data_IF_399774948932
#
_entry.id   IF_399774948932
#
_cell.length_a   1.000
_cell.length_b   1.000
_cell.length_c   1.000
_cell.angle_alpha   90.00
_cell.angle_beta   90.00
_cell.angle_gamma   90.00
#
_symmetry.space_group_name_H-M   'P 1'
#
loop_
_entity.id
_entity.type
_entity.pdbx_description
1 polymer ?
#
# COMPACT_ATOMS: atom_id res chain seq x y z
N UNK A 1 -10.00 -9.57 -7.32
CA UNK A 1 -10.68 -8.31 -7.09
C UNK A 1 -11.00 -9.37 -5.73
N UNK A 2 -10.84 -8.38 -4.63
CA UNK A 2 -11.94 -9.01 -3.18
C UNK A 2 -12.72 -7.83 -2.94
N UNK A 3 -13.88 -8.00 -3.55
CA UNK A 3 -14.96 -6.91 -2.91
C UNK A 3 -15.74 -7.78 -1.11
N UNK A 4 -14.97 -7.14 -0.08
CA UNK A 4 -15.36 -7.56 1.07
C UNK A 4 -16.50 -6.71 1.69
N UNK A 5 -17.61 -7.38 1.11
CA UNK A 5 -19.07 -6.37 0.91
C UNK A 5 -18.84 -5.60 2.29
N UNK A 6 -19.22 -4.34 1.92
CA UNK A 6 -19.27 -2.86 2.67
C UNK A 6 -20.07 -2.71 3.74
N UNK A 7 -19.85 -4.14 4.77
CA UNK A 7 -20.99 -3.98 5.46
C UNK A 7 -20.34 -2.35 6.05
N UNK A 8 -21.71 -1.87 7.18
CA UNK A 8 -21.51 -0.18 7.77
C UNK A 8 -21.06 -1.40 9.46
N UNK A 9 -19.92 -1.65 9.55
CA UNK A 9 -19.29 -2.37 10.65
C UNK A 9 -18.61 -1.23 11.56
N UNK A 10 -18.97 -0.90 12.26
CA UNK A 10 -17.86 0.01 13.96
C UNK A 10 -17.37 -1.16 14.37
N UNK A 11 -15.96 -0.93 14.59
CA UNK A 11 -15.13 -1.67 15.70
C UNK A 11 -15.19 -1.25 16.87
N UNK A 12 -15.49 -1.57 17.47
CA UNK A 12 -14.61 -1.84 19.11
C UNK A 12 -13.66 -1.51 19.64
N UNK A 13 -13.16 -1.07 20.16
CA UNK A 13 -11.62 -1.21 21.49
C UNK A 13 -12.14 -0.92 22.44
N UNK A 14 -11.22 -0.91 23.92
CA UNK A 14 -11.20 -1.29 25.18
C UNK A 14 -12.12 0.17 25.53
N UNK A 15 -11.74 1.57 24.81
CA UNK A 15 -12.34 2.71 25.44
C UNK A 15 -13.08 3.51 23.95
N UNK A 16 -13.18 2.94 22.98
CA UNK A 16 -13.53 3.48 21.88
C UNK A 16 -14.00 2.91 21.06
N UNK A 17 -15.04 3.30 19.86
CA UNK A 17 -15.65 3.00 19.04
C UNK A 17 -15.39 3.61 17.78
N UNK A 18 -14.69 3.03 16.60
CA UNK A 18 -14.03 3.80 15.32
C UNK A 18 -14.85 3.44 13.78
N UNK A 19 -14.89 3.79 13.06
CA UNK A 19 -15.08 3.37 11.75
C UNK A 19 -14.08 4.28 10.72
N UNK A 20 -12.61 3.77 10.94
CA UNK A 20 -12.39 5.04 10.28
C UNK A 20 -11.08 4.36 8.81
N UNK A 21 -11.96 4.21 7.75
CA UNK A 21 -11.40 3.90 6.07
C UNK A 21 -11.17 5.25 5.21
N UNK A 22 -10.08 4.91 4.58
CA UNK A 22 -9.35 5.44 4.24
C UNK A 22 -9.10 5.05 2.87
N UNK A 23 -9.67 5.99 1.33
CA UNK A 23 -9.06 5.82 0.08
C UNK A 23 -7.98 5.98 0.01
N UNK A 24 -6.84 5.09 -0.14
CA UNK A 24 -5.75 5.89 -0.46
C UNK A 24 -5.25 5.55 -2.13
N UNK A 25 -4.62 6.57 -2.75
CA UNK A 25 -3.68 6.01 -3.92
C UNK A 25 -2.72 6.58 -4.04
N UNK A 26 -1.63 6.15 -4.82
CA UNK A 26 -0.67 6.47 -4.83
C UNK A 26 0.09 5.95 -6.29
N UNK A 27 0.92 6.43 -6.83
CA UNK A 27 1.44 5.95 -7.83
C UNK A 27 3.16 5.91 -7.90
N UNK A 28 3.62 4.43 -8.39
CA UNK A 28 5.03 4.41 -8.13
C UNK A 28 6.23 5.42 -8.51
N UNK A 29 7.32 5.76 -8.31
CA UNK A 29 8.02 6.55 -8.54
C UNK A 29 8.50 6.14 -10.12
N UNK A 30 8.87 6.89 -10.86
CA UNK A 30 9.65 6.71 -12.77
C UNK A 30 8.69 6.54 -13.27
N UNK A 31 7.43 5.91 -13.48
CA UNK A 31 6.27 6.09 -14.48
C UNK A 31 6.60 4.46 -15.08
N UNK A 32 7.14 3.89 -14.54
CA UNK A 32 7.74 2.68 -15.11
C UNK A 32 6.38 1.12 -15.40
N UNK A 33 5.60 1.97 -16.44
CA UNK A 33 4.21 1.11 -16.69
C UNK A 33 4.42 -0.38 -16.94
N UNK A 34 5.57 -0.49 -17.67
CA UNK A 34 5.49 -1.84 -18.17
C UNK A 34 5.92 -3.07 -17.25
N UNK A 35 6.51 -2.71 -16.30
CA UNK A 35 7.31 -3.27 -14.81
C UNK A 35 5.65 -3.47 -14.38
N UNK A 36 5.07 -2.72 -13.88
CA UNK A 36 3.73 -2.71 -13.09
C UNK A 36 3.31 -3.85 -12.92
N UNK A 37 3.07 -4.04 -14.38
CA UNK A 37 1.92 -5.29 -15.40
C UNK A 37 1.84 -6.49 -14.68
N UNK A 38 3.27 -6.27 -14.95
CA UNK A 38 3.87 -7.75 -14.95
C UNK A 38 4.42 -8.63 -13.25
N UNK A 39 4.53 -7.44 -12.40
CA UNK A 39 4.80 -7.55 -10.77
C UNK A 39 3.81 -7.52 -10.22
N UNK A 40 2.50 -7.02 -10.58
CA UNK A 40 1.37 -6.69 -10.03
C UNK A 40 1.06 -7.73 -8.78
N UNK A 41 0.79 -8.76 -9.30
CA UNK A 41 0.77 -10.02 -8.34
C UNK A 41 1.60 -10.01 -7.07
N UNK A 42 2.85 -9.79 -7.69
CA UNK A 42 4.01 -9.49 -6.32
C UNK A 42 3.71 -8.20 -5.36
N UNK A 43 3.76 -7.43 -5.65
CA UNK A 43 2.99 -5.85 -5.24
C UNK A 43 1.89 -5.85 -4.41
N UNK A 44 0.71 -7.13 -4.97
CA UNK A 44 -0.44 -7.30 -4.25
C UNK A 44 -0.18 -7.72 -3.10
N UNK A 45 0.87 -9.47 -3.35
CA UNK A 45 1.23 -10.18 -1.63
C UNK A 45 1.81 -9.26 -0.80
N UNK A 46 2.55 -8.20 -1.23
CA UNK A 46 3.54 -7.69 -0.31
C UNK A 46 2.76 -6.56 -0.08
N UNK A 47 1.83 -5.54 -0.38
CA UNK A 47 1.16 -4.82 -0.30
C UNK A 47 0.34 -5.76 1.07
N UNK A 48 -0.35 -6.88 1.27
CA UNK A 48 -0.95 -7.63 2.23
C UNK A 48 0.25 -7.71 3.34
N UNK A 49 0.51 -8.40 3.13
CA UNK A 49 1.77 -8.80 4.29
C UNK A 49 2.03 -7.70 5.11
N UNK A 50 2.32 -6.22 4.66
CA UNK A 50 3.05 -5.05 5.25
C UNK A 50 1.50 -4.87 5.96
N UNK A 51 0.29 -4.45 5.48
CA UNK A 51 -1.20 -4.07 6.19
C UNK A 51 -1.12 -5.77 7.13
N UNK A 52 -0.93 -6.68 7.39
CA UNK A 52 -1.51 -7.50 7.99
C UNK A 52 -0.08 -7.38 9.23
N UNK A 53 1.13 -7.28 9.08
CA UNK A 53 1.80 -6.32 9.80
C UNK A 53 1.93 -5.48 10.60
N UNK A 54 1.19 -4.31 10.04
CA UNK A 54 0.55 -3.17 10.53
C UNK A 54 -0.89 -3.33 11.57
N UNK A 55 -1.14 -4.49 11.24
CA UNK A 55 -3.10 -4.67 11.81
C UNK A 55 -3.91 -3.68 11.09
N UNK A 56 -3.22 -3.62 9.85
CA UNK A 56 -4.25 -2.47 9.17
C UNK A 56 -4.74 -3.67 8.15
N UNK A 57 -6.30 -3.37 8.01
CA UNK A 57 -7.32 -4.27 7.36
C UNK A 57 -7.69 -3.39 5.72
N UNK A 58 -7.27 -4.33 4.98
CA UNK A 58 -7.80 -3.80 3.47
C UNK A 58 -8.99 -4.73 3.26
N UNK A 59 -10.13 -3.73 3.02
CA UNK A 59 -11.43 -3.66 2.21
C UNK A 59 -11.01 -4.15 0.46
N UNK A 60 -10.68 -3.30 0.30
CA UNK A 60 -10.39 -2.83 -1.43
C UNK A 60 -9.02 -2.99 -1.74
N UNK A 61 -8.54 -3.66 -2.95
CA UNK A 61 -7.15 -3.23 -3.48
C UNK A 61 -7.22 -3.35 -4.67
N UNK A 62 -7.12 -2.44 -5.67
CA UNK A 62 -7.18 -2.51 -7.12
C UNK A 62 -5.77 -2.05 -7.59
N UNK A 63 -4.64 -2.67 -8.37
CA UNK A 63 -3.56 -2.18 -8.81
C UNK A 63 -3.77 -2.19 -10.42
N UNK A 64 -3.83 -0.60 -10.82
CA UNK A 64 -3.40 -0.06 -12.27
C UNK A 64 -2.56 0.02 -12.98
N UNK A 65 -2.67 0.56 -14.25
CA UNK A 65 -0.80 0.10 -14.82
C UNK A 65 0.19 1.64 -14.27
N UNK A 66 -0.42 2.54 -13.71
CA UNK A 66 0.39 3.79 -13.49
C UNK A 66 -0.10 3.99 -11.60
N UNK A 67 -1.11 3.10 -11.01
CA UNK A 67 -1.49 4.12 -9.96
C UNK A 67 -2.06 2.31 -9.13
N UNK A 68 -1.98 2.53 -7.54
CA UNK A 68 -3.00 1.74 -6.60
C UNK A 68 -3.73 2.24 -5.90
N UNK A 69 -5.34 1.66 -6.13
CA UNK A 69 -6.16 2.32 -5.37
C UNK A 69 -6.17 1.12 -3.93
N UNK A 70 -6.27 1.57 -2.82
CA UNK A 70 -6.27 1.18 -1.83
C UNK A 70 -7.63 1.69 -0.64
N UNK A 71 -8.88 0.64 -0.22
CA UNK A 71 -9.43 0.74 0.36
C UNK A 71 -9.23 0.46 1.71
N UNK A 72 -8.46 1.14 2.62
CA UNK A 72 -8.51 0.15 4.15
C UNK A 72 -8.73 0.60 5.10
N UNK A 73 -9.07 -0.05 6.58
CA UNK A 73 -9.57 0.24 7.52
C UNK A 73 -8.17 0.58 8.87
N UNK A 74 -7.82 1.97 9.09
CA UNK A 74 -6.62 2.14 9.77
C UNK A 74 -7.02 2.40 11.02
N UNK A 75 -6.73 1.48 11.83
CA UNK A 75 -6.81 2.08 13.34
C UNK A 75 -6.58 3.35 13.91
N UNK A 76 -6.97 4.05 14.57
CA UNK A 76 -7.45 5.48 15.14
C UNK A 76 -5.87 5.87 16.05
N UNK A 77 -5.12 4.56 16.61
CA UNK A 77 -4.31 5.03 17.20
C UNK A 77 -3.00 4.39 16.20
N UNK A 78 -3.30 4.72 15.22
CA UNK A 78 -2.31 4.71 13.74
C UNK A 78 -2.05 6.00 13.09
N UNK A 79 -1.60 6.87 12.63
CA UNK A 79 -1.08 7.92 12.00
C UNK A 79 -1.22 7.35 10.84
N UNK A 80 -2.15 8.00 9.84
CA UNK A 80 -2.60 7.50 8.25
C UNK A 80 -0.86 8.08 7.76
N UNK A 81 -0.59 9.51 8.18
CA UNK A 81 1.04 9.57 7.27
C UNK A 81 2.09 8.32 8.34
N UNK A 82 2.62 8.30 8.88
CA UNK A 82 3.29 7.06 9.40
C UNK A 82 2.62 5.88 9.06
N UNK A 83 1.56 5.37 8.63
CA UNK A 83 1.50 4.09 7.98
C UNK A 83 1.76 4.66 6.43
N UNK A 84 1.58 5.50 5.83
CA UNK A 84 1.94 5.92 4.36
C UNK A 84 3.18 5.88 4.17
N UNK A 85 3.56 6.07 5.01
CA UNK A 85 5.66 6.17 4.99
C UNK A 85 6.05 5.25 5.14
N UNK A 86 5.49 4.01 5.96
CA UNK A 86 6.47 2.53 6.01
C UNK A 86 5.71 2.03 5.41
N UNK A 87 4.40 1.75 4.58
CA UNK A 87 3.97 1.41 2.94
C UNK A 87 4.84 1.35 2.05
N UNK A 88 4.95 2.88 1.55
CA UNK A 88 5.37 3.51 0.27
C UNK A 88 7.42 2.52 0.24
N UNK A 89 7.93 3.17 1.76
CA UNK A 89 9.39 2.86 2.47
C UNK A 89 9.27 1.33 1.96
N UNK A 90 8.91 0.63 2.76
CA UNK A 90 9.08 -1.32 2.65
C UNK A 90 8.63 -1.77 0.96
N UNK A 91 7.16 -1.59 1.03
CA UNK A 91 7.02 -1.94 -0.24
C UNK A 91 8.22 -1.69 -0.88
N UNK A 92 8.71 -0.77 -1.49
CA UNK A 92 9.69 -0.54 -2.49
C UNK A 92 11.10 -1.40 -2.10
N UNK A 93 11.29 -1.26 -1.09
CA UNK A 93 12.60 -2.41 -0.12
C UNK A 93 12.40 -3.74 -1.37
N UNK A 94 10.92 -4.03 -0.33
CA UNK A 94 10.76 -5.81 -0.94
C UNK A 94 10.60 -5.80 -2.44
N UNK A 95 9.82 -4.97 -3.14
CA UNK A 95 9.93 -5.29 -4.91
C UNK A 95 11.37 -5.18 -5.01
N UNK A 96 12.52 -4.20 -4.45
CA UNK A 96 13.60 -3.91 -5.46
C UNK A 96 14.49 -5.53 -4.26
N UNK A 97 14.11 -5.95 -3.50
CA UNK A 97 14.82 -7.71 -3.11
C UNK A 97 14.62 -8.40 -3.86
N UNK A 98 13.14 -8.63 -4.28
CA UNK A 98 12.84 -9.75 -5.01
C UNK A 98 12.88 -9.37 -6.77
N UNK A 99 12.94 -8.49 -7.23
CA UNK A 99 13.52 -8.62 -8.16
C UNK A 99 14.62 -7.43 -8.55
N UNK A 100 16.00 -7.68 -8.36
CA UNK A 100 17.25 -7.52 -8.16
C UNK A 100 17.97 -7.51 -9.49
N UNK A 101 16.60 -7.80 -10.90
CA UNK A 101 17.53 -7.09 -11.95
C UNK A 101 16.76 -5.48 -12.39
N UNK A 102 16.22 -5.21 -11.35
CA UNK A 102 15.34 -3.36 -11.20
C UNK A 102 16.32 -3.18 -10.72
N UNK A 103 17.39 -3.33 -9.50
CA UNK A 103 18.37 -2.94 -8.78
C UNK A 103 19.51 -2.71 -9.52
N UNK A 104 19.98 -3.06 -10.49
CA UNK A 104 21.12 -2.96 -11.78
C UNK A 104 21.07 -1.67 -12.68
N UNK A 105 19.58 -1.56 -13.20
CA UNK A 105 19.17 -0.59 -14.66
C UNK A 105 18.94 0.74 -13.76
N UNK A 106 18.90 1.01 -12.67
CA UNK A 106 18.54 2.34 -12.27
C UNK A 106 18.72 2.99 -10.74
N UNK A 107 20.17 2.68 -10.43
CA UNK A 107 21.08 3.52 -9.45
C UNK A 107 20.63 4.27 -8.68
N UNK A 108 19.05 4.39 -8.19
CA UNK A 108 18.81 5.18 -7.15
C UNK A 108 17.67 4.55 -6.12
N UNK A 109 17.72 4.01 -4.89
CA UNK A 109 16.65 3.70 -3.90
C UNK A 109 15.29 4.16 -3.64
N UNK A 110 14.93 5.09 -4.44
CA UNK A 110 13.84 5.55 -4.12
C UNK A 110 12.43 5.26 -5.18
N UNK A 111 11.74 5.28 -4.79
CA UNK A 111 10.37 4.84 -5.04
C UNK A 111 8.43 5.47 -5.08
N UNK A 112 9.15 6.41 -4.06
CA UNK A 112 8.23 7.37 -3.94
C UNK A 112 8.71 9.02 -4.62
N UNK A 113 7.48 9.69 -5.41
CA UNK A 113 7.43 10.59 -6.01
C UNK A 113 8.07 11.64 -4.16
N UNK A 114 8.68 12.50 -4.92
CA UNK A 114 9.02 13.35 -3.48
C UNK A 114 7.38 14.53 -3.70
N UNK A 115 6.22 14.14 -3.39
CA UNK A 115 5.36 15.15 -3.49
C UNK A 115 6.04 15.82 -1.63
N UNK A 116 6.80 17.62 -2.08
CA UNK A 116 7.33 17.87 -0.73
C UNK A 116 5.71 18.39 -0.88
N UNK A 117 5.17 18.80 0.94
CA UNK A 117 3.81 19.18 1.96
C UNK A 117 2.61 18.90 0.94
#
# INVERSE_FOLDING_TARGET
>A
MIKKNGNNEIKTLSHSTYRCQYHIVFAPKYRRKAIYGKIKKDIGEIIRKLCEQKGVEIIEAEACKDHIHLLVSIPPYISVAQFMGYLKGKSTLMIFDRHANLKYKYGNRHFGAEDTM
#
